data_IF_894260174638
#
_entry.id   IF_894260174638
#
_cell.length_a   1.000
_cell.length_b   1.000
_cell.length_c   1.000
_cell.angle_alpha   90.00
_cell.angle_beta   90.00
_cell.angle_gamma   90.00
#
_symmetry.space_group_name_H-M   'P 1'
#
loop_
_entity.id
_entity.type
_entity.pdbx_description
1 polymer ?
#
# COMPACT_ATOMS: atom_id res chain seq x y z
N UNK A 1 69.38 -9.67 41.19
CA UNK A 1 68.81 -8.99 40.53
C UNK A 1 67.36 -9.75 39.48
N UNK A 2 66.12 -9.37 39.10
CA UNK A 2 64.80 -9.38 38.60
C UNK A 2 64.49 -8.26 38.11
N UNK A 3 64.84 -8.37 36.70
CA UNK A 3 64.37 -7.41 35.61
C UNK A 3 62.83 -7.26 35.58
N UNK A 4 62.61 -6.11 35.94
CA UNK A 4 60.84 -5.62 35.85
C UNK A 4 60.56 -5.53 34.25
N UNK A 5 59.72 -6.18 33.28
CA UNK A 5 59.63 -5.71 32.14
C UNK A 5 57.84 -4.93 32.25
N UNK A 6 58.24 -3.79 31.94
CA UNK A 6 57.11 -3.12 31.52
C UNK A 6 56.26 -2.89 30.46
N UNK A 7 55.13 -3.64 30.23
CA UNK A 7 54.36 -2.97 29.00
C UNK A 7 53.74 -2.04 29.13
N UNK A 8 54.02 -1.06 28.08
CA UNK A 8 53.62 -0.08 27.87
C UNK A 8 52.24 -0.40 26.80
N UNK A 9 50.88 -0.59 27.27
CA UNK A 9 49.72 -0.74 26.30
C UNK A 9 49.90 0.82 25.80
N UNK A 10 49.87 1.23 24.07
CA UNK A 10 50.04 2.03 23.37
C UNK A 10 48.01 2.06 23.01
N UNK A 11 47.10 2.54 23.58
CA UNK A 11 45.78 2.62 23.34
C UNK A 11 45.65 3.85 22.33
N UNK A 12 45.76 2.92 20.84
CA UNK A 12 45.18 4.24 19.93
C UNK A 12 43.84 4.44 20.33
N UNK A 13 43.71 6.18 20.19
CA UNK A 13 42.15 6.80 20.08
C UNK A 13 41.79 5.82 18.99
N UNK A 14 40.36 4.80 19.25
CA UNK A 14 39.37 4.90 17.71
C UNK A 14 38.87 6.59 17.25
N UNK A 15 39.46 6.52 16.36
CA UNK A 15 38.71 7.92 15.54
C UNK A 15 37.14 7.45 15.08
N UNK A 16 36.37 7.38 15.98
CA UNK A 16 34.68 7.55 15.84
C UNK A 16 34.69 8.24 14.58
N UNK A 17 34.89 8.44 13.30
CA UNK A 17 33.86 9.10 12.38
C UNK A 17 32.70 9.18 12.56
N UNK A 18 32.22 10.38 13.28
CA UNK A 18 31.01 10.45 13.11
C UNK A 18 30.54 10.75 11.57
N UNK A 19 29.25 9.61 11.48
CA UNK A 19 28.75 9.45 9.80
C UNK A 19 28.77 11.01 9.26
N UNK A 20 28.74 11.66 8.25
CA UNK A 20 28.40 12.40 7.88
C UNK A 20 26.98 12.45 7.91
N UNK A 21 26.34 13.29 8.13
CA UNK A 21 24.45 13.51 8.04
C UNK A 21 23.92 12.95 6.27
N UNK A 22 23.33 12.08 5.94
CA UNK A 22 23.26 11.61 4.70
C UNK A 22 22.50 12.77 4.16
N UNK A 23 22.59 13.91 3.00
CA UNK A 23 22.22 14.80 2.74
C UNK A 23 21.47 14.13 1.28
N UNK A 24 20.13 13.97 2.05
CA UNK A 24 19.10 13.36 1.06
C UNK A 24 19.65 14.45 -0.18
N UNK A 25 19.71 13.92 -1.51
CA UNK A 25 19.60 14.07 -2.76
C UNK A 25 18.16 14.86 -2.55
N UNK A 26 17.54 15.61 -2.69
CA UNK A 26 16.45 16.26 -3.27
C UNK A 26 16.23 15.64 -4.99
N UNK A 27 15.89 14.17 -5.01
CA UNK A 27 15.30 14.06 -6.01
C UNK A 27 14.19 15.03 -6.46
N UNK A 28 14.36 15.84 -7.68
CA UNK A 28 13.31 17.09 -7.56
C UNK A 28 11.99 15.71 -7.78
N UNK A 29 11.53 16.50 -7.13
CA UNK A 29 9.58 15.85 -7.07
C UNK A 29 9.15 16.16 -8.13
N UNK A 30 9.17 14.84 -9.47
CA UNK A 30 8.83 14.92 -10.64
C UNK A 30 7.48 15.93 -10.96
N UNK A 31 7.61 16.54 -11.50
CA UNK A 31 6.55 17.66 -12.20
C UNK A 31 5.73 16.77 -12.69
N UNK A 32 4.79 16.59 -11.65
CA UNK A 32 3.31 15.74 -12.07
C UNK A 32 3.03 16.04 -13.53
N UNK A 33 3.01 15.30 -13.97
CA UNK A 33 2.28 15.48 -15.54
C UNK A 33 0.83 16.24 -15.71
N UNK A 34 -0.05 16.54 -14.20
CA UNK A 34 -0.75 17.02 -14.18
C UNK A 34 -0.82 18.76 -14.00
N UNK A 35 -1.93 19.83 -14.02
CA UNK A 35 -1.75 21.13 -13.75
C UNK A 35 -1.44 21.02 -12.02
N UNK A 36 -0.33 22.52 -11.83
CA UNK A 36 -0.43 22.82 -10.31
C UNK A 36 -1.87 22.82 -9.19
N UNK A 37 -1.73 22.19 -8.93
CA UNK A 37 -2.96 22.10 -7.84
C UNK A 37 -3.67 21.08 -7.97
N UNK A 38 -3.29 19.53 -8.53
CA UNK A 38 -4.06 18.28 -8.64
C UNK A 38 -4.06 17.48 -7.41
N UNK A 39 -4.90 17.07 -7.18
CA UNK A 39 -4.86 16.09 -5.60
C UNK A 39 -5.48 14.93 -6.22
N UNK A 40 -5.17 14.45 -7.73
CA UNK A 40 -5.66 12.81 -7.85
C UNK A 40 -4.50 11.96 -8.64
N UNK A 41 -3.76 12.69 -8.85
CA UNK A 41 -2.26 12.06 -9.07
C UNK A 41 -2.63 11.00 -10.10
N UNK A 42 -2.32 10.14 -10.57
CA UNK A 42 -2.12 8.74 -11.23
C UNK A 42 -3.46 8.69 -11.87
N UNK A 43 -4.51 8.66 -10.71
CA UNK A 43 -6.27 8.75 -11.24
C UNK A 43 -6.69 9.71 -12.15
N UNK A 44 -6.03 10.39 -12.69
CA UNK A 44 -6.43 11.29 -14.01
C UNK A 44 -5.72 10.58 -15.29
N UNK A 45 -5.29 9.47 -14.89
CA UNK A 45 -4.94 8.52 -16.18
C UNK A 45 -6.72 7.72 -16.63
N UNK A 46 -7.57 7.66 -15.94
CA UNK A 46 -8.86 7.50 -15.88
C UNK A 46 -9.69 7.88 -17.00
N UNK A 47 -9.79 7.30 -18.21
CA UNK A 47 -10.99 7.65 -18.76
C UNK A 47 -11.46 7.22 -20.34
N UNK A 48 -11.87 7.12 -21.00
CA UNK A 48 -12.39 6.34 -22.29
C UNK A 48 -11.82 5.02 -22.82
N UNK A 49 -10.21 5.30 -22.30
CA UNK A 49 -9.16 4.56 -23.40
C UNK A 49 -9.23 2.94 -21.99
N UNK A 50 -8.91 3.56 -20.75
CA UNK A 50 -8.99 2.35 -19.59
C UNK A 50 -10.93 2.01 -19.52
N UNK A 51 -11.51 2.95 -19.59
CA UNK A 51 -12.89 2.15 -19.40
C UNK A 51 -13.18 1.30 -20.60
N UNK A 52 -12.65 1.38 -22.17
CA UNK A 52 -13.16 0.66 -23.07
C UNK A 52 -12.30 -1.16 -22.93
N UNK A 53 -10.96 -1.14 -21.98
CA UNK A 53 -9.93 -1.82 -21.77
C UNK A 53 -10.52 -2.93 -20.95
N UNK A 54 -11.13 -2.25 -19.49
CA UNK A 54 -12.41 -2.52 -18.54
C UNK A 54 -13.63 -3.45 -19.07
N UNK A 55 -14.48 -2.44 -19.92
CA UNK A 55 -15.49 -3.53 -20.61
C UNK A 55 -14.96 -4.58 -21.36
N UNK A 56 -13.97 -4.61 -21.88
CA UNK A 56 -13.67 -5.46 -22.97
C UNK A 56 -13.58 -6.73 -21.73
N UNK A 57 -12.74 -6.65 -20.69
CA UNK A 57 -12.58 -7.78 -19.51
C UNK A 57 -13.17 -8.50 -19.22
N UNK A 58 -14.81 -7.16 -18.96
CA UNK A 58 -16.47 -8.05 -18.46
C UNK A 58 -17.04 -8.31 -19.38
N UNK A 59 -16.78 -8.59 -20.75
CA UNK A 59 -17.61 -8.97 -21.66
C UNK A 59 -16.77 -10.46 -22.15
N UNK A 60 -15.64 -11.12 -21.79
CA UNK A 60 -15.19 -11.58 -21.92
C UNK A 60 -15.54 -13.13 -21.78
N UNK A 61 -16.19 -14.15 -22.69
CA UNK A 61 -16.62 -15.58 -22.13
C UNK A 61 -16.16 -16.41 -21.02
N UNK A 62 -17.07 -16.23 -19.76
CA UNK A 62 -16.49 -16.82 -18.47
C UNK A 62 -15.96 -15.85 -17.68
N UNK A 63 -15.86 -14.72 -17.76
CA UNK A 63 -16.00 -13.48 -16.91
C UNK A 63 -16.74 -14.03 -15.48
N UNK A 64 -16.02 -13.56 -14.53
CA UNK A 64 -16.46 -13.61 -13.17
C UNK A 64 -16.13 -12.53 -12.72
N UNK A 65 -16.84 -12.75 -11.22
CA UNK A 65 -16.77 -11.39 -10.41
C UNK A 65 -15.83 -12.37 -8.89
N UNK A 66 -14.87 -11.23 -8.82
CA UNK A 66 -14.23 -11.55 -7.70
C UNK A 66 -14.26 -10.61 -6.91
N UNK A 67 -14.29 -11.15 -5.08
CA UNK A 67 -14.18 -9.89 -4.25
C UNK A 67 -12.47 -10.05 -4.01
N UNK A 68 -12.53 -8.64 -3.22
CA UNK A 68 -11.00 -8.29 -3.49
C UNK A 68 -10.88 -7.80 -2.27
N UNK A 69 -11.74 -7.61 -0.59
CA UNK A 69 -11.49 -7.41 0.01
C UNK A 69 -11.66 -8.87 1.07
N UNK A 70 -11.22 -8.57 2.28
CA UNK A 70 -11.10 -9.21 3.61
C UNK A 70 -12.34 -8.88 4.25
N UNK A 71 -12.88 -9.79 4.94
CA UNK A 71 -13.99 -9.44 5.56
C UNK A 71 -13.50 -8.82 7.34
N UNK A 72 -14.39 -7.64 7.55
CA UNK A 72 -13.94 -7.02 8.79
C UNK A 72 -14.93 -7.67 9.85
N UNK A 73 -14.38 -7.97 10.99
CA UNK A 73 -14.77 -8.23 11.61
C UNK A 73 -14.14 -7.67 13.47
N UNK A 74 -14.27 -7.89 14.47
CA UNK A 74 -14.03 -7.74 15.67
C UNK A 74 -12.75 -8.81 16.33
N UNK A 75 -12.42 -9.72 15.62
CA UNK A 75 -11.05 -10.68 15.80
C UNK A 75 -10.64 -11.04 14.80
N UNK A 76 -10.42 -9.80 13.13
CA UNK A 76 -9.62 -9.96 12.13
C UNK A 76 -8.02 -9.35 12.57
N UNK A 77 -7.14 -9.52 11.81
CA UNK A 77 -5.94 -8.86 11.74
C UNK A 77 -5.96 -7.43 11.96
N UNK A 78 -5.83 -6.97 12.90
CA UNK A 78 -5.75 -5.31 13.18
C UNK A 78 -4.42 -4.69 13.19
N UNK A 79 -4.31 -3.28 12.18
CA UNK A 79 -2.78 -2.86 11.99
C UNK A 79 -2.88 -1.59 13.19
N UNK A 80 -1.69 -2.12 13.97
CA UNK A 80 -0.94 -1.17 14.58
C UNK A 80 -1.03 0.37 14.72
N UNK A 81 -1.19 0.68 13.47
CA UNK A 81 -1.41 1.88 13.34
C UNK A 81 -2.75 2.84 13.09
N UNK A 82 -3.88 2.07 13.06
CA UNK A 82 -4.98 2.41 12.31
C UNK A 82 -5.87 2.77 13.69
N UNK A 83 -5.70 2.06 14.95
CA UNK A 83 -6.74 2.16 15.78
C UNK A 83 -7.46 0.84 15.70
N UNK A 84 -8.42 0.47 16.80
CA UNK A 84 -9.28 -0.59 17.27
C UNK A 84 -10.25 -0.25 16.42
N UNK A 85 -10.97 -1.85 15.86
CA UNK A 85 -11.96 -1.60 15.26
C UNK A 85 -12.85 -2.83 16.70
N UNK A 86 -14.57 -2.22 16.32
CA UNK A 86 -15.80 -2.94 17.10
C UNK A 86 -17.01 -2.60 16.41
N UNK A 87 -17.14 -3.40 15.84
CA UNK A 87 -18.58 -4.12 15.35
C UNK A 87 -19.74 -4.16 16.63
N UNK A 88 -20.47 -3.21 17.06
CA UNK A 88 -21.60 -3.68 18.03
C UNK A 88 -22.93 -3.92 17.55
N UNK A 89 -23.63 -4.89 17.54
CA UNK A 89 -24.98 -4.70 17.18
C UNK A 89 -25.64 -4.56 18.02
N UNK A 90 -26.69 -3.25 17.74
CA UNK A 90 -28.15 -2.96 18.78
C UNK A 90 -29.05 -4.02 18.70
N UNK A 91 -29.93 -3.96 19.80
CA UNK A 91 -31.30 -5.19 19.92
C UNK A 91 -31.92 -4.66 18.58
N UNK A 92 -32.62 -5.73 17.71
CA UNK A 92 -33.96 -5.31 17.24
C UNK A 92 -34.74 -4.23 17.50
N UNK A 93 -35.18 -3.50 16.68
CA UNK A 93 -35.92 -2.23 17.33
C UNK A 93 -37.36 -2.74 16.16
N UNK A 94 -38.72 -2.58 16.64
CA UNK A 94 -39.75 -2.50 16.42
C UNK A 94 -40.36 -0.73 15.62
N UNK A 95 -41.06 -0.41 14.61
CA UNK A 95 -41.48 0.58 14.65
C UNK A 95 -42.88 0.80 15.20
N UNK A 96 -43.32 1.39 15.88
CA UNK A 96 -44.70 1.51 16.81
C UNK A 96 -45.91 1.65 16.19
N UNK A 97 -47.32 1.07 16.08
CA UNK A 97 -48.45 0.75 15.35
C UNK A 97 -48.00 0.46 14.08
N UNK A 98 -46.73 -0.69 13.56
CA UNK A 98 -46.77 -1.10 12.48
C UNK A 98 -46.20 -2.26 12.71
N UNK A 99 -46.33 -3.31 11.25
CA UNK A 99 -46.05 -4.66 11.33
C UNK A 99 -44.44 -4.70 10.91
N UNK A 100 -43.52 -3.99 11.34
CA UNK A 100 -42.10 -3.46 10.55
C UNK A 100 -40.84 -3.63 12.15
N UNK A 101 -39.97 -4.20 11.72
CA UNK A 101 -39.03 -4.13 12.43
C UNK A 101 -37.54 -4.37 11.49
N UNK A 102 -36.32 -3.74 12.48
CA UNK A 102 -34.98 -3.82 11.89
C UNK A 102 -33.93 -3.67 13.14
N UNK A 103 -33.14 -4.30 12.30
CA UNK A 103 -31.40 -4.21 13.10
C UNK A 103 -30.94 -2.85 12.55
N UNK A 104 -29.93 -2.64 13.39
CA UNK A 104 -29.07 -1.52 13.51
C UNK A 104 -27.65 -2.03 13.97
N UNK A 105 -26.59 -1.59 13.60
CA UNK A 105 -25.27 -1.60 13.78
C UNK A 105 -24.20 -0.52 14.23
N UNK A 106 -23.71 -0.46 15.61
CA UNK A 106 -22.12 0.63 15.37
C UNK A 106 -21.28 0.18 15.17
N UNK A 107 -20.32 1.12 14.27
CA UNK A 107 -18.93 0.87 14.51
C UNK A 107 -18.61 2.00 15.49
N UNK A 108 -16.94 1.22 15.98
CA UNK A 108 -16.59 1.86 17.08
C UNK A 108 -17.19 3.44 17.56
N UNK A 109 -18.31 3.04 18.11
CA UNK A 109 -19.46 4.16 18.25
C UNK A 109 -18.57 5.40 18.40
N UNK A 110 -18.68 6.01 16.77
CA UNK A 110 -18.45 7.34 16.16
C UNK A 110 -17.15 7.36 15.62
N UNK A 111 -16.19 6.39 15.13
CA UNK A 111 -14.97 6.49 15.23
C UNK A 111 -14.52 5.30 14.17
N UNK A 112 -14.83 5.22 12.96
CA UNK A 112 -14.55 3.85 12.30
C UNK A 112 -13.07 4.36 11.51
N UNK A 113 -11.87 3.33 12.13
CA UNK A 113 -10.33 3.67 12.17
C UNK A 113 -10.34 3.34 10.54
N UNK A 114 -10.71 4.35 9.10
CA UNK A 114 -10.55 4.34 7.71
C UNK A 114 -9.63 2.79 7.36
N UNK A 115 -8.77 2.95 8.41
CA UNK A 115 -7.41 1.87 7.37
C UNK A 115 -7.27 1.00 8.14
N UNK A 116 -8.67 0.15 8.67
CA UNK A 116 -8.35 -1.30 9.22
C UNK A 116 -9.40 -2.22 8.07
N UNK A 117 -8.48 -3.14 7.82
CA UNK A 117 -9.01 -3.91 6.68
C UNK A 117 -8.64 -3.88 5.58
N UNK A 118 -9.36 -4.70 4.54
CA UNK A 118 -8.89 -3.71 3.19
C UNK A 118 -8.93 -2.23 3.21
N UNK A 119 -7.53 -1.15 2.46
CA UNK A 119 -8.06 -0.07 2.46
C UNK A 119 -7.42 0.33 1.43
N UNK A 120 -7.28 2.02 1.50
CA UNK A 120 -6.91 2.84 0.25
C UNK A 120 -6.38 3.72 0.71
N UNK A 121 -5.19 4.11 0.35
CA UNK A 121 -4.13 5.39 0.59
C UNK A 121 -4.53 6.54 0.01
N UNK A 122 -4.85 7.39 0.51
CA UNK A 122 -4.87 8.24 -0.32
C UNK A 122 -3.70 9.39 -0.65
N UNK A 123 -3.38 10.32 -1.43
CA UNK A 123 -1.76 11.23 -1.77
C UNK A 123 -1.58 11.44 -0.38
N UNK A 124 -2.85 12.17 0.70
CA UNK A 124 -2.27 13.37 1.55
C UNK A 124 -2.09 11.74 2.81
N UNK A 125 -2.19 10.77 2.71
CA UNK A 125 -1.17 10.26 3.48
C UNK A 125 -0.16 10.00 4.24
N UNK A 126 0.96 9.82 3.04
CA UNK A 126 2.34 10.42 3.08
C UNK A 126 2.60 11.68 2.51
N UNK A 127 3.65 12.12 3.81
CA UNK A 127 4.65 13.74 3.59
C UNK A 127 5.69 13.10 3.42
N UNK A 128 6.78 14.01 3.03
CA UNK A 128 8.11 14.06 2.99
C UNK A 128 8.53 14.90 3.53
N UNK A 129 9.72 14.64 4.25
CA UNK A 129 10.50 15.28 5.12
C UNK A 129 11.94 15.80 4.37
N UNK A 130 12.52 16.86 4.58
CA UNK A 130 13.59 17.90 3.67
C UNK A 130 14.73 16.83 4.35
N UNK A 131 14.72 16.73 5.75
CA UNK A 131 15.93 15.54 6.46
C UNK A 131 15.34 14.92 7.58
N UNK A 132 16.03 13.43 7.87
CA UNK A 132 15.26 12.36 8.83
C UNK A 132 15.26 13.66 10.00
N UNK A 133 14.12 13.38 10.79
CA UNK A 133 13.61 13.73 11.81
C UNK A 133 14.88 12.60 13.31
N UNK A 134 15.08 13.53 14.07
CA UNK A 134 15.96 12.36 15.22
C UNK A 134 14.98 12.10 16.20
N UNK A 135 13.87 11.93 15.92
CA UNK A 135 13.12 11.22 17.06
C UNK A 135 13.00 12.14 18.57
N UNK A 136 13.81 12.99 18.89
CA UNK A 136 13.36 13.81 20.14
C UNK A 136 13.52 15.23 20.14
N UNK A 137 13.65 16.10 18.69
CA UNK A 137 13.75 17.76 19.06
C UNK A 137 11.98 17.51 18.72
N UNK A 138 11.49 18.56 18.42
CA UNK A 138 10.31 18.96 17.83
C UNK A 138 9.64 18.40 16.54
N UNK A 139 8.90 17.59 15.84
CA UNK A 139 8.25 17.49 14.77
C UNK A 139 8.54 18.75 13.74
N UNK A 140 9.50 18.24 12.91
CA UNK A 140 9.44 19.73 12.37
C UNK A 140 8.36 19.56 10.95
N UNK A 141 7.11 19.75 11.91
CA UNK A 141 6.06 20.12 10.10
C UNK A 141 6.04 20.70 9.02
N UNK A 142 6.42 21.72 9.19
CA UNK A 142 7.32 22.91 8.49
C UNK A 142 8.11 22.30 7.19
N UNK A 143 8.49 21.48 7.58
CA UNK A 143 9.24 20.78 6.70
C UNK A 143 9.09 19.95 5.62
N UNK A 144 7.59 18.86 6.30
CA UNK A 144 6.52 18.24 5.16
C UNK A 144 6.48 18.96 4.00
N UNK A 145 6.54 17.99 2.66
CA UNK A 145 6.03 18.15 1.46
C UNK A 145 5.49 16.91 0.92
N UNK A 146 4.26 17.08 0.49
CA UNK A 146 3.29 16.54 -0.32
C UNK A 146 3.70 16.32 -1.50
N UNK A 147 2.56 15.19 -2.51
CA UNK A 147 2.57 15.14 -3.88
C UNK A 147 1.81 16.56 -4.34
N UNK A 148 2.72 16.83 -5.81
CA UNK A 148 2.30 18.28 -5.82
C UNK A 148 3.02 19.34 -5.88
N UNK A 149 3.92 19.23 -5.08
CA UNK A 149 4.82 20.09 -3.73
C UNK A 149 3.99 20.92 -3.05
N UNK A 150 2.88 20.50 -2.47
CA UNK A 150 1.57 21.06 -1.45
C UNK A 150 2.60 20.83 0.66
N UNK A 151 2.65 21.95 0.76
CA UNK A 151 3.00 22.25 1.83
C UNK A 151 2.29 21.69 3.45
N UNK A 152 3.11 20.86 4.53
CA UNK A 152 2.06 20.74 6.08
C UNK A 152 0.98 21.82 6.17
N UNK A 153 1.28 22.68 5.71
CA UNK A 153 0.69 24.15 6.16
C UNK A 153 -1.07 24.12 5.35
N UNK A 154 -0.60 23.82 4.00
CA UNK A 154 -1.86 23.59 2.65
C UNK A 154 -2.58 22.36 3.50
N UNK A 155 -2.14 21.04 3.75
CA UNK A 155 -2.82 19.88 3.91
C UNK A 155 -3.26 19.47 4.81
N UNK A 156 -2.48 20.11 6.36
CA UNK A 156 -3.00 19.57 7.27
C UNK A 156 -2.53 20.79 8.17
N UNK A 157 -2.88 22.05 8.41
CA UNK A 157 -3.04 23.39 9.12
C UNK A 157 -2.21 23.67 10.37
N UNK A 158 -2.88 22.31 11.36
CA UNK A 158 -2.25 22.10 12.29
C UNK A 158 -2.91 20.87 12.82
N UNK A 159 -1.74 19.86 14.18
CA UNK A 159 -2.16 18.26 14.18
C UNK A 159 -3.62 18.20 14.42
N UNK A 160 -4.48 18.32 14.60
CA UNK A 160 -5.97 18.33 14.88
C UNK A 160 -6.98 18.49 13.90
N UNK A 161 -6.18 18.71 12.78
CA UNK A 161 -7.01 19.24 11.93
C UNK A 161 -6.92 18.00 11.03
N UNK A 162 -8.32 17.79 10.00
CA UNK A 162 -8.48 17.30 9.05
C UNK A 162 -7.81 17.62 8.12
N UNK A 163 -7.55 16.88 6.99
CA UNK A 163 -6.86 16.99 5.52
C UNK A 163 -7.54 18.29 4.54
N UNK A 164 -7.18 19.22 4.19
CA UNK A 164 -7.53 20.46 3.84
C UNK A 164 -7.33 20.05 2.44
N UNK A 165 -5.82 19.22 1.65
CA UNK A 165 -5.62 18.99 0.54
C UNK A 165 -5.46 17.37 0.44
N UNK A 166 -5.76 16.65 -0.61
CA UNK A 166 -4.58 15.46 -0.90
C UNK A 166 -5.94 14.38 0.16
N UNK A 167 -6.84 15.16 0.52
CA UNK A 167 -8.19 13.72 1.16
C UNK A 167 -8.35 13.11 0.48
N UNK A 168 -8.97 11.66 0.64
CA UNK A 168 -9.62 10.60 0.33
C UNK A 168 -11.18 10.88 -0.68
N UNK A 169 -11.49 11.96 -0.44
CA UNK A 169 -12.81 12.45 -1.20
C UNK A 169 -12.47 12.86 -2.29
N UNK A 170 -11.34 13.54 -2.31
CA UNK A 170 -10.69 14.04 -4.00
C UNK A 170 -10.02 13.08 -5.04
N UNK A 171 -10.33 12.09 -4.77
CA UNK A 171 -9.80 10.42 -5.26
C UNK A 171 -11.49 10.24 -6.02
N UNK A 172 -11.33 10.63 -7.40
CA UNK A 172 -12.49 9.96 -8.44
C UNK A 172 -12.70 8.34 -8.21
N UNK A 173 -13.59 7.85 -8.59
CA UNK A 173 -13.97 6.44 -8.65
C UNK A 173 -12.78 5.79 -9.37
N UNK A 174 -11.97 4.96 -8.75
CA UNK A 174 -11.13 4.02 -10.01
C UNK A 174 -11.83 2.70 -10.38
N UNK A 175 -12.10 3.13 -11.71
CA UNK A 175 -12.93 1.77 -12.52
C UNK A 175 -11.96 1.93 -13.36
N UNK A 176 -11.21 0.65 -13.85
CA UNK A 176 -9.91 0.50 -14.67
C UNK A 176 -9.66 -0.88 -14.97
N UNK A 177 -9.21 -1.20 -16.03
CA UNK A 177 -8.54 -2.46 -16.37
C UNK A 177 -6.93 -2.63 -15.17
N UNK A 178 -6.75 -4.03 -14.80
CA UNK A 178 -6.06 -4.07 -13.92
C UNK A 178 -5.11 -5.17 -14.20
N UNK A 179 -3.82 -5.63 -13.88
CA UNK A 179 -3.05 -6.47 -14.09
C UNK A 179 -3.24 -7.35 -12.47
N UNK A 180 -3.01 -8.35 -12.72
CA UNK A 180 -2.52 -9.59 -11.32
C UNK A 180 -1.14 -10.13 -11.48
N UNK A 181 -0.37 -9.89 -11.12
CA UNK A 181 1.32 -10.44 -11.06
C UNK A 181 1.44 -11.77 -10.12
N UNK A 182 1.17 -12.48 -10.02
CA UNK A 182 1.43 -13.97 -9.25
C UNK A 182 2.76 -14.09 -8.66
N UNK A 183 3.17 -14.04 -7.65
CA UNK A 183 4.71 -13.34 -7.37
C UNK A 183 5.03 -14.93 -6.18
N UNK A 184 3.49 -16.03 -5.47
CA UNK A 184 3.76 -16.90 -5.29
C UNK A 184 3.93 -17.83 -5.91
N UNK A 185 3.05 -18.27 -7.36
CA UNK A 185 3.25 -19.24 -8.34
C UNK A 185 4.59 -18.64 -9.15
N UNK A 186 4.89 -17.66 -9.37
CA UNK A 186 6.42 -17.43 -9.57
C UNK A 186 8.03 -17.79 -8.88
N UNK A 187 7.73 -17.72 -7.45
CA UNK A 187 8.59 -18.41 -6.87
C UNK A 187 8.41 -19.65 -6.08
N UNK A 188 7.37 -19.98 -6.53
CA UNK A 188 6.88 -21.68 -6.27
C UNK A 188 5.99 -21.77 -4.66
N UNK A 189 6.04 -20.82 -4.05
CA UNK A 189 5.40 -20.80 -2.73
C UNK A 189 5.64 -19.58 -2.24
N UNK A 190 4.71 -19.40 -0.60
CA UNK A 190 4.12 -17.83 -0.50
C UNK A 190 5.34 -17.10 -0.04
N UNK A 191 5.39 -15.95 -0.55
CA UNK A 191 6.94 -14.89 -0.28
C UNK A 191 7.07 -15.42 1.43
N UNK A 192 8.19 -14.84 1.79
CA UNK A 192 8.45 -14.82 3.14
C UNK A 192 8.42 -12.92 3.62
N UNK A 193 8.34 -12.96 4.81
CA UNK A 193 8.66 -11.93 5.43
C UNK A 193 9.90 -11.05 5.40
N UNK A 194 10.14 -9.54 4.87
CA UNK A 194 11.61 -9.01 4.06
C UNK A 194 11.57 -9.54 2.87
N UNK A 195 11.11 -10.40 2.09
CA UNK A 195 11.38 -10.83 0.95
C UNK A 195 10.80 -9.55 -0.10
N UNK A 196 11.48 -9.50 -1.36
CA UNK A 196 11.12 -8.06 -2.19
C UNK A 196 10.70 -8.65 -3.52
N UNK A 197 9.42 -8.22 -4.20
CA UNK A 197 9.21 -8.41 -5.47
C UNK A 197 10.21 -7.40 -6.17
N UNK A 198 11.12 -7.94 -6.93
CA UNK A 198 11.91 -7.11 -7.92
C UNK A 198 11.14 -6.99 -9.45
N UNK A 199 12.25 -5.93 -10.16
CA UNK A 199 11.70 -5.86 -11.58
C UNK A 199 11.84 -6.96 -12.30
N UNK A 200 12.79 -7.59 -12.53
CA UNK A 200 13.11 -8.65 -12.74
C UNK A 200 11.56 -9.92 -12.51
N UNK A 201 11.48 -10.30 -11.17
CA UNK A 201 10.26 -10.59 -10.84
C UNK A 201 8.62 -10.09 -11.62
N UNK A 202 8.92 -9.13 -11.65
CA UNK A 202 7.76 -8.58 -12.70
C UNK A 202 7.74 -8.68 -14.08
N UNK A 203 9.09 -8.56 -14.65
CA UNK A 203 9.10 -9.21 -16.46
C UNK A 203 9.36 -10.53 -16.10
N UNK A 204 9.62 -11.55 -15.57
CA UNK A 204 9.59 -12.69 -14.95
C UNK A 204 7.47 -13.31 -14.93
N UNK A 205 7.07 -12.96 -14.31
CA UNK A 205 5.94 -12.98 -13.47
C UNK A 205 4.72 -12.58 -15.01
N UNK A 206 5.31 -11.04 -15.72
CA UNK A 206 4.42 -10.88 -17.36
C UNK A 206 4.68 -12.12 -18.09
N UNK A 207 5.84 -12.45 -18.20
CA UNK A 207 6.62 -13.88 -19.31
C UNK A 207 5.65 -14.69 -18.64
N UNK A 208 5.99 -15.57 -17.59
CA UNK A 208 5.18 -16.66 -17.26
C UNK A 208 3.38 -16.84 -17.25
N UNK A 209 2.93 -15.12 -17.36
CA UNK A 209 1.24 -15.44 -17.20
C UNK A 209 1.25 -15.04 -18.81
N UNK A 210 1.62 -15.08 -19.95
CA UNK A 210 1.54 -14.58 -20.84
C UNK A 210 1.30 -13.33 -21.45
N UNK A 211 1.28 -12.45 -20.68
CA UNK A 211 1.55 -10.89 -20.69
C UNK A 211 2.57 -10.21 -21.70
N UNK A 212 3.72 -10.73 -21.83
CA UNK A 212 4.56 -10.16 -22.01
C UNK A 212 4.39 -8.73 -23.58
N UNK A 213 3.55 -9.67 -24.17
CA UNK A 213 3.35 -8.43 -25.31
C UNK A 213 2.22 -7.41 -24.67
N UNK A 214 1.33 -7.29 -24.03
CA UNK A 214 0.65 -6.15 -23.55
C UNK A 214 1.30 -5.81 -22.06
N UNK A 215 1.85 -6.24 -21.08
CA UNK A 215 2.77 -5.71 -20.50
C UNK A 215 1.21 -4.75 -19.70
N UNK A 216 2.30 -3.95 -18.46
CA UNK A 216 1.50 -2.81 -17.84
C UNK A 216 1.47 -1.55 -18.66
N UNK A 217 -0.02 -0.91 -18.85
CA UNK A 217 -0.23 0.20 -19.39
C UNK A 217 -1.08 0.93 -18.53
N UNK A 218 -0.34 2.36 -19.22
CA UNK A 218 -1.09 3.52 -18.11
C UNK A 218 -2.40 4.07 -18.31
N UNK A 219 -2.70 3.91 -16.74
CA UNK A 219 -4.18 3.52 -16.23
C UNK A 219 -4.11 2.10 -15.60
N UNK A 220 -3.63 1.11 -15.85
CA UNK A 220 -3.99 0.01 -14.90
C UNK A 220 -3.79 0.07 -13.23
N UNK A 221 -4.35 -0.39 -12.61
CA UNK A 221 -4.25 -1.10 -11.25
C UNK A 221 -3.12 -2.45 -11.79
N UNK A 222 -2.40 -2.25 -10.80
CA UNK A 222 -1.37 -3.59 -10.99
C UNK A 222 -1.78 -3.67 -9.54
N UNK A 223 -1.85 -5.62 -9.56
CA UNK A 223 -2.32 -6.62 -8.04
C UNK A 223 -0.90 -7.22 -8.09
N UNK A 224 -0.73 -7.30 -6.58
CA UNK A 224 0.57 -8.39 -6.76
C UNK A 224 0.40 -9.21 -5.57
N UNK A 225 0.01 -10.90 -6.35
CA UNK A 225 -0.32 -12.44 -5.35
C UNK A 225 1.06 -12.43 -4.27
N UNK A 226 1.39 -12.08 -3.21
CA UNK A 226 2.69 -12.75 -2.71
C UNK A 226 2.21 -13.94 -1.98
N UNK A 227 1.16 -14.46 -1.63
CA UNK A 227 0.64 -15.66 -1.12
C UNK A 227 0.55 -15.07 0.94
N UNK A 228 0.49 -14.15 0.94
CA UNK A 228 0.63 -13.45 2.56
C UNK A 228 -0.41 -13.67 2.97
N UNK A 229 -1.78 -13.49 2.08
CA UNK A 229 -3.11 -13.34 2.68
C UNK A 229 -3.31 -14.58 3.10
N UNK A 230 -2.46 -15.64 3.24
CA UNK A 230 -2.96 -16.75 4.53
C UNK A 230 -2.66 -16.60 5.51
N UNK A 231 -1.87 -15.43 5.77
CA UNK A 231 -1.69 -15.41 7.61
C UNK A 231 -3.16 -14.55 7.77
N UNK A 232 -3.84 -13.68 7.17
CA UNK A 232 -5.06 -13.19 7.43
C UNK A 232 -6.12 -14.32 8.04
N UNK A 233 -5.86 -14.10 9.16
CA UNK A 233 -6.98 -15.10 10.04
C UNK A 233 -7.53 -14.56 10.83
N UNK A 234 -8.89 -14.80 11.02
CA UNK A 234 -9.83 -14.90 12.03
C UNK A 234 -10.38 -16.09 12.81
N UNK A 235 -10.18 -15.69 13.87
CA UNK A 235 -9.74 -15.25 15.14
C UNK A 235 -8.21 -14.72 14.38
N UNK A 236 -7.41 -13.62 14.69
CA UNK A 236 -5.92 -13.63 14.26
C UNK A 236 -5.85 -13.36 16.01
N UNK A 237 -5.43 -14.96 15.81
CA UNK A 237 -4.85 -15.52 17.66
C UNK A 237 -2.69 -15.82 17.38
N UNK A 238 -2.68 -15.54 16.09
CA UNK A 238 -1.10 -15.79 16.14
C UNK A 238 -0.80 -14.54 15.87
N UNK A 239 -0.94 -13.40 16.11
CA UNK A 239 -0.54 -12.08 15.14
C UNK A 239 0.71 -12.13 14.23
N UNK A 240 0.54 -12.35 13.18
CA UNK A 240 1.37 -12.65 12.68
C UNK A 240 1.54 -11.64 11.59
N UNK A 241 -0.27 -11.91 10.53
CA UNK A 241 -0.09 -10.60 9.44
C UNK A 241 0.23 -9.58 9.83
N UNK A 242 0.29 -8.39 10.97
CA UNK A 242 0.60 -7.16 10.63
C UNK A 242 1.92 -7.18 11.13
N UNK A 243 2.55 -7.99 12.07
CA UNK A 243 3.73 -8.12 12.63
C UNK A 243 5.29 -7.85 11.73
N UNK A 244 5.06 -8.49 10.39
CA UNK A 244 6.13 -8.43 9.12
C UNK A 244 5.16 -9.11 7.70
N UNK A 245 6.04 -8.57 6.62
CA UNK A 245 5.31 -8.69 5.58
C UNK A 245 6.47 -9.00 4.57
N UNK A 246 6.22 -9.61 3.33
CA UNK A 246 6.61 -9.48 1.97
C UNK A 246 6.08 -8.31 1.56
N UNK A 247 6.53 -7.77 0.73
CA UNK A 247 6.19 -6.72 -0.19
C UNK A 247 6.83 -6.38 -1.39
N UNK A 248 7.02 -4.95 -1.94
CA UNK A 248 7.22 -4.41 -3.02
C UNK A 248 9.04 -3.92 -3.18
N UNK A 249 9.77 -4.53 -3.50
CA UNK A 249 11.18 -3.53 -3.43
C UNK A 249 11.35 -1.84 -4.21
N UNK A 250 11.92 -1.20 -3.80
CA UNK A 250 11.58 -0.02 -4.38
C UNK A 250 12.18 0.65 -6.21
N UNK A 251 12.83 -0.17 -6.42
CA UNK A 251 13.24 0.22 -7.24
C UNK A 251 12.11 -0.60 -8.83
N UNK A 252 10.87 -1.37 -8.04
CA UNK A 252 10.42 -2.22 -8.56
C UNK A 252 8.98 -1.20 -8.42
N UNK A 253 8.73 -0.21 -7.54
CA UNK A 253 7.78 0.65 -7.06
C UNK A 253 8.16 1.52 -8.49
N UNK A 254 9.34 1.96 -8.57
CA UNK A 254 10.06 3.07 -9.77
C UNK A 254 9.79 2.76 -11.01
N UNK A 255 10.02 1.35 -11.46
CA UNK A 255 9.79 0.49 -12.87
C UNK A 255 7.84 1.19 -12.59
N UNK A 256 6.92 0.30 -11.58
CA UNK A 256 5.50 0.51 -11.79
C UNK A 256 5.04 2.13 -12.00
N UNK A 257 5.91 3.16 -11.24
CA UNK A 257 5.63 4.29 -11.63
C UNK A 257 6.03 4.99 -13.12
N UNK A 258 6.93 4.47 -13.81
CA UNK A 258 7.13 4.53 -15.14
C UNK A 258 6.06 4.09 -16.01
N UNK A 259 6.01 2.90 -15.71
CA UNK A 259 4.30 2.57 -16.59
C UNK A 259 3.23 3.48 -16.15
N UNK A 260 2.98 4.51 -15.49
CA UNK A 260 1.80 5.24 -14.72
C UNK A 260 0.58 4.69 -14.55
N UNK A 261 0.67 3.61 -13.42
CA UNK A 261 -0.36 2.95 -12.74
C UNK A 261 -0.64 3.87 -11.99
N UNK A 262 -2.50 3.55 -11.99
CA UNK A 262 -3.25 4.38 -10.92
C UNK A 262 -3.94 3.94 -9.67
N UNK A 263 -2.73 2.71 -9.48
CA UNK A 263 -2.77 2.29 -8.13
C UNK A 263 -1.89 0.92 -7.90
N UNK A 264 -1.28 0.53 -6.83
CA UNK A 264 -0.29 -0.60 -6.82
C UNK A 264 -1.34 -1.45 -5.36
N UNK A 265 -1.81 -3.08 -5.30
CA UNK A 265 -2.48 -3.54 -4.54
C UNK A 265 -1.39 -4.76 -3.82
N UNK A 266 -1.85 -4.90 -2.32
CA UNK A 266 -0.55 -6.72 -2.57
C UNK A 266 -1.65 -6.93 -1.53
N UNK A 267 -1.81 -8.18 -1.59
CA UNK A 267 -2.31 -9.12 -0.22
C UNK A 267 -1.61 -9.14 1.09
N UNK A 268 -0.83 -8.10 1.40
CA UNK A 268 0.19 -7.72 2.35
C UNK A 268 -0.53 -6.84 3.66
N UNK A 269 0.02 -6.41 4.37
CA UNK A 269 -0.51 -5.45 5.29
C UNK A 269 0.08 -4.45 5.05
N UNK A 270 1.40 -4.28 4.33
CA UNK A 270 1.93 -2.83 3.67
C UNK A 270 2.27 -3.36 2.34
N UNK A 271 2.50 -2.26 1.32
CA UNK A 271 2.71 -2.31 0.27
C UNK A 271 4.49 -2.64 -0.01
N UNK A 272 5.45 -1.93 1.42
CA UNK A 272 6.76 -2.14 1.66
C UNK A 272 7.31 -3.77 2.07
N UNK A 273 7.71 -4.13 1.90
CA UNK A 273 8.66 -5.28 2.40
C UNK A 273 8.82 -4.89 4.41
N UNK A 274 8.55 -5.89 4.80
CA UNK A 274 8.25 -5.71 6.06
C UNK A 274 9.31 -7.08 7.05
N UNK A 275 10.37 -6.49 7.09
CA UNK A 275 11.24 -7.88 7.52
C UNK A 275 10.81 -7.61 9.37
N UNK A 276 10.96 -8.98 9.46
CA UNK A 276 11.16 -9.55 11.46
C UNK A 276 11.88 -8.57 12.03
N UNK A 277 11.43 -7.64 13.17
CA UNK A 277 11.68 -7.07 13.83
C UNK A 277 11.73 -5.67 13.48
N UNK A 278 11.13 -4.98 12.26
CA UNK A 278 11.70 -3.92 11.63
C UNK A 278 10.46 -2.67 12.31
N UNK A 279 9.06 -3.79 12.79
CA UNK A 279 8.35 -2.15 13.13
C UNK A 279 8.71 -2.38 15.25
N UNK A 280 9.35 -2.98 15.22
CA UNK A 280 10.10 -2.68 16.82
C UNK A 280 11.44 -2.16 16.86
N UNK A 281 12.20 -1.29 15.64
CA UNK A 281 13.13 -0.66 15.66
C UNK A 281 14.28 -1.99 16.16
N UNK A 282 14.44 -3.38 15.62
CA UNK A 282 15.06 -4.43 16.19
C UNK A 282 16.06 -4.62 14.65
N UNK A 283 14.64 -4.55 13.56
CA UNK A 283 15.21 -5.22 12.10
C UNK A 283 15.39 -4.09 10.88
N UNK A 284 16.64 -4.12 10.35
CA UNK A 284 17.04 -3.45 9.09
C UNK A 284 15.47 -2.94 7.97
N UNK A 285 15.42 -2.57 7.38
CA UNK A 285 14.42 -2.58 6.51
C UNK A 285 15.00 -3.68 5.28
N UNK A 286 13.89 -3.97 4.49
CA UNK A 286 14.26 -4.39 3.40
C UNK A 286 15.35 -3.96 2.45
N UNK A 287 16.11 -5.05 1.65
CA UNK A 287 17.25 -4.74 0.76
C UNK A 287 17.01 -3.88 -0.25
N UNK A 288 17.69 -2.98 -0.68
CA UNK A 288 17.54 -1.98 -1.91
C UNK A 288 16.61 -0.92 -1.09
N UNK A 289 16.43 -1.24 -0.08
CA UNK A 289 15.53 0.58 0.93
C UNK A 289 16.20 1.47 0.82
N UNK A 290 16.12 2.74 0.46
CA UNK A 290 17.10 4.15 0.40
C UNK A 290 16.64 4.35 1.89
N UNK A 291 18.21 4.60 2.39
CA UNK A 291 18.41 5.33 4.19
C UNK A 291 17.43 6.19 4.00
N UNK A 292 16.95 6.51 5.25
CA UNK A 292 16.56 6.73 6.37
C UNK A 292 14.84 6.64 5.46
N UNK A 293 14.58 5.75 4.97
CA UNK A 293 13.06 5.52 3.80
C UNK A 293 12.48 4.46 4.48
N UNK A 294 12.42 3.77 5.66
CA UNK A 294 11.85 2.60 5.51
C UNK A 294 10.89 2.00 4.92
N UNK A 295 9.62 2.97 4.54
CA UNK A 295 8.55 2.33 4.12
C UNK A 295 9.09 3.47 2.29
N UNK A 296 10.01 2.75 1.95
CA UNK A 296 10.04 3.36 0.66
C UNK A 296 9.06 3.34 -0.75
N UNK A 297 8.19 2.20 -0.32
CA UNK A 297 7.51 2.38 -1.60
C UNK A 297 6.32 3.15 -1.62
N UNK A 298 5.68 3.30 -0.03
CA UNK A 298 5.16 4.77 0.38
C UNK A 298 5.26 5.63 -0.20
N UNK A 299 6.45 6.21 0.51
CA UNK A 299 7.17 7.28 0.00
C UNK A 299 7.26 7.38 -1.39
N UNK A 300 7.64 7.16 -2.17
CA UNK A 300 7.93 7.02 -3.96
C UNK A 300 6.28 7.05 -4.28
N UNK A 301 5.37 6.28 -4.12
CA UNK A 301 4.08 6.42 -4.56
C UNK A 301 3.18 7.38 -4.56
N UNK A 302 3.01 7.36 -2.76
CA UNK A 302 2.59 8.45 -2.54
C UNK A 302 2.93 10.17 -2.60
N UNK A 303 4.02 9.77 -2.65
CA UNK A 303 4.38 11.51 -2.28
C UNK A 303 5.07 11.87 -3.65
N UNK A 304 5.50 11.28 -4.21
CA UNK A 304 6.42 11.27 -5.49
C UNK A 304 5.56 10.84 -7.03
N UNK A 305 4.93 9.83 -7.17
CA UNK A 305 4.38 9.23 -8.01
C UNK A 305 3.05 9.91 -8.14
N UNK A 306 2.15 9.82 -7.43
CA UNK A 306 1.01 10.27 -6.82
C UNK A 306 0.38 8.87 -7.38
N UNK A 307 0.56 7.99 -7.07
CA UNK A 307 -0.56 6.61 -7.28
C UNK A 307 -0.87 5.92 -6.00
N UNK A 308 -1.87 5.64 -5.77
CA UNK A 308 -2.37 5.23 -4.90
C UNK A 308 -2.22 3.82 -4.35
N UNK A 309 -2.40 3.65 -2.95
CA UNK A 309 -2.09 2.22 -2.47
C UNK A 309 -3.55 1.54 -2.20
N UNK A 310 -3.73 0.22 -2.19
CA UNK A 310 -4.52 -0.75 -1.88
C UNK A 310 -3.58 -1.94 -0.92
N UNK A 311 -4.39 -2.02 0.24
CA UNK A 311 -3.42 -2.79 1.12
C UNK A 311 -4.62 -4.22 1.79
N UNK A 312 -3.96 -5.27 2.24
CA UNK A 312 -4.54 -6.39 2.43
C UNK A 312 -5.46 -6.56 1.59
N UNK A 313 -5.25 -6.71 -0.07
CA UNK A 313 -6.55 -7.27 -0.99
C UNK A 313 -6.50 -8.67 -0.97
N UNK A 314 -7.43 -9.28 -1.02
CA UNK A 314 -7.79 -10.93 -0.78
C UNK A 314 -7.70 -11.54 -2.68
N UNK A 315 -6.51 -11.49 -2.88
CA UNK A 315 -6.19 -12.12 -4.57
C UNK A 315 -6.05 -13.33 -4.93
N UNK A 316 -6.39 -14.31 -3.60
CA UNK A 316 -5.81 -16.01 -4.04
C UNK A 316 -7.18 -16.61 -4.83
N UNK A 317 -8.44 -15.94 -5.10
CA UNK A 317 -9.06 -16.45 -5.50
C UNK A 317 -8.99 -16.52 -7.31
N UNK A 318 -8.40 -15.15 -7.16
CA UNK A 318 -7.80 -14.66 -8.95
C UNK A 318 -6.73 -15.34 -9.21
N UNK A 319 -6.24 -15.59 -8.21
CA UNK A 319 -4.56 -16.11 -8.55
C UNK A 319 -4.75 -17.53 -8.79
N UNK A 320 -5.54 -18.44 -7.83
CA UNK A 320 -5.89 -19.68 -8.34
C UNK A 320 -7.08 -20.28 -9.24
N UNK A 321 -7.48 -18.96 -10.04
CA UNK A 321 -8.33 -19.25 -11.43
C UNK A 321 -7.80 -18.25 -12.42
N UNK A 322 -6.43 -18.44 -12.12
CA UNK A 322 -5.55 -17.72 -13.61
C UNK A 322 -6.04 -16.48 -13.92
N UNK A 323 -7.33 -15.01 -13.43
CA UNK A 323 -7.02 -13.94 -13.83
C UNK A 323 -6.41 -12.52 -13.94
N UNK A 324 -5.81 -12.88 -14.93
CA UNK A 324 -4.34 -12.18 -14.91
C UNK A 324 -4.65 -10.62 -14.89
N UNK A 325 -5.89 -10.72 -15.95
CA UNK A 325 -6.81 -9.20 -16.17
C UNK A 325 -8.20 -9.32 -15.81
N UNK A 326 -8.27 -8.29 -15.64
CA UNK A 326 -9.53 -7.37 -15.28
C UNK A 326 -10.02 -6.52 -15.14
N UNK A 327 -11.17 -5.97 -15.49
CA UNK A 327 -12.04 -5.09 -14.93
C UNK A 327 -11.93 -4.49 -13.21
N UNK A 328 -11.37 -3.82 -12.64
CA UNK A 328 -11.41 -3.58 -11.25
C UNK A 328 -11.98 -2.72 -10.81
N UNK A 329 -12.84 -2.43 -9.77
CA UNK A 329 -13.90 -0.95 -9.13
C UNK A 329 -12.89 -1.11 -7.97
N UNK A 330 -12.44 0.31 -7.53
CA UNK A 330 -12.26 0.40 -6.12
C UNK A 330 -12.67 2.01 -5.98
N UNK A 331 -13.85 2.12 -5.01
CA UNK A 331 -14.47 3.12 -4.97
C UNK A 331 -14.18 3.40 -3.27
N UNK A 332 -13.30 4.45 -2.97
CA UNK A 332 -12.99 4.82 -1.55
C UNK A 332 -14.57 5.62 -1.32
N UNK A 333 -14.87 5.58 0.14
CA UNK A 333 -15.80 6.35 0.94
C UNK A 333 -15.17 7.79 0.59
N UNK A 334 -15.90 8.62 0.57
CA UNK A 334 -16.26 10.31 0.24
C UNK A 334 -15.44 10.38 1.98
N UNK A 335 -14.91 10.41 2.32
CA UNK A 335 -14.64 10.90 3.85
C UNK A 335 -13.73 12.04 3.99
N UNK A 336 -14.31 13.39 4.01
CA UNK A 336 -13.83 14.42 3.91
C UNK A 336 -12.48 14.56 4.90
N UNK A 337 -11.43 14.94 4.34
CA UNK A 337 -9.98 15.48 4.57
C UNK A 337 -9.90 13.60 5.77
N UNK A 338 -10.01 12.60 5.10
CA UNK A 338 -9.59 11.55 5.27
C UNK A 338 -8.35 11.45 5.06
N UNK A 339 -7.35 10.66 5.64
CA UNK A 339 -6.08 9.90 4.47
C UNK A 339 -6.07 8.80 3.73
N UNK A 340 -7.13 7.91 3.90
CA UNK A 340 -7.41 6.55 3.30
C UNK A 340 -9.03 6.49 3.81
N UNK A 341 -9.21 5.12 3.45
CA UNK A 341 -10.88 4.76 3.66
C UNK A 341 -10.50 2.93 3.69
N UNK A 342 -11.55 2.62 4.41
CA UNK A 342 -12.11 1.16 3.86
C UNK A 342 -12.49 0.99 2.90
N UNK A 343 -12.09 0.62 1.88
CA UNK A 343 -12.45 -0.30 0.67
C UNK A 343 -12.93 -2.03 0.33
N UNK A 344 -14.06 -1.84 -0.62
CA UNK A 344 -14.72 -2.83 -0.89
C UNK A 344 -14.08 -3.33 -2.51
N UNK A 345 -12.92 -3.55 -3.08
CA UNK A 345 -12.52 -3.54 -4.46
C UNK A 345 -13.08 -4.92 -4.77
N UNK A 346 -13.83 -4.69 -6.05
CA UNK A 346 -13.74 -5.96 -6.88
C UNK A 346 -13.41 -5.81 -8.55
N UNK A 347 -13.34 -6.92 -8.86
CA UNK A 347 -12.34 -7.17 -9.68
C UNK A 347 -13.77 -8.33 -10.73
N UNK A 348 -13.69 -7.85 -12.28
CA UNK A 348 -14.60 -8.64 -13.09
C UNK A 348 -13.61 -8.90 -14.73
N UNK A 349 -13.34 -10.78 -14.67
CA UNK A 349 -12.71 -10.91 -15.68
C UNK A 349 -12.50 -12.76 -15.82
N UNK A 350 -11.93 -12.69 -16.69
CA UNK A 350 -12.20 -14.46 -17.52
C UNK A 350 -10.73 -15.32 -17.17
N UNK A 351 -10.59 -16.36 -16.80
CA UNK A 351 -9.31 -17.09 -16.52
C UNK A 351 -8.49 -16.61 -17.85
N UNK A 352 -7.35 -16.90 -17.87
CA UNK A 352 -6.16 -16.38 -19.04
C UNK A 352 -6.13 -17.80 -19.65
N UNK A 353 -6.66 -18.56 -20.78
CA UNK A 353 -6.41 -19.73 -21.40
C UNK A 353 -5.00 -20.04 -21.37
N UNK A 354 -4.26 -21.25 -20.73
CA UNK A 354 -3.08 -21.54 -21.27
C UNK A 354 -3.04 -22.13 -23.00
N UNK A 355 -2.31 -21.03 -23.77
CA UNK A 355 -2.29 -21.32 -25.22
C UNK A 355 -1.88 -22.80 -25.17
N UNK A 356 -2.13 -23.78 -25.35
CA UNK A 356 -2.06 -25.24 -25.13
C UNK A 356 -0.60 -24.67 -26.44
N UNK A 357 0.40 -25.14 -26.32
CA UNK A 357 1.52 -24.88 -27.29
C UNK A 357 1.67 -26.32 -28.08
#
# INVERSE_FOLDING_TARGET
MRAHISWILLVAPLLVHAAEPLKLQRAPLPNPPWPAGDERGMANQIGAATWNRCAWHMTLPGAQQYELSQVRSNTMPLSPFAGPYAMKPKPTAGVPMTAQAFNMDAINEGADPGQQGTQFDALGHFGALRQPWDGKSPFPADQLVYFGGFTQQEVKPNAGAALARLGVEKVPPIITSAVLLDAKAQKGQSMKAGEIVTVKDIEAMLKAQGLSFRGILPGDVVYVHTGWGEHWRDPDTEKVYYSKAPGLGYDAARYLADKRIVAIGLDTPFVDAVPEGMLEGKGAPAEGTPPALPFAVHHHMLTQAGIHLVENAKLDEMARDRVWLSCTMILPLREKGAAGSAIRPVAIGAATQSVKK
#
